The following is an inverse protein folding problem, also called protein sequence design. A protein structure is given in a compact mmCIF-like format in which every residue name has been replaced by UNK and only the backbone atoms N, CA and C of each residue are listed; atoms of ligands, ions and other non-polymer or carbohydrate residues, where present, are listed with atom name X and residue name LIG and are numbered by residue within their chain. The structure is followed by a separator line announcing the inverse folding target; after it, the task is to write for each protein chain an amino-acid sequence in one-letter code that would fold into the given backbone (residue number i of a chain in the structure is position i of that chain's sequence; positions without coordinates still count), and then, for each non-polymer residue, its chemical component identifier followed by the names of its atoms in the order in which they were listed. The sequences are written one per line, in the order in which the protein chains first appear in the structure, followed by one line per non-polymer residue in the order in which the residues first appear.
data_IF_741422031568
#
_entry.id   IF_741422031568
#
_cell.length_a   1.000
_cell.length_b   1.000
_cell.length_c   1.000
_cell.angle_alpha   90.00
_cell.angle_beta   90.00
_cell.angle_gamma   90.00
#
_symmetry.space_group_name_H-M   'P 1'
#
loop_
_entity.id
_entity.type
_entity.pdbx_description
1 polymer ?
#
# COMPACT_ATOMS: atom_id res chain seq x y z
N UNK A 1 1.84 17.89 -8.11
CA UNK A 1 1.88 16.44 -7.44
C UNK A 1 1.41 15.85 -8.38
N UNK A 2 0.49 15.98 -9.27
CA UNK A 2 0.28 15.04 -10.73
C UNK A 2 0.59 14.95 -11.46
N UNK A 3 1.44 15.73 -12.20
CA UNK A 3 2.85 15.82 -12.90
C UNK A 3 3.75 14.92 -13.05
N UNK A 4 3.93 14.54 -11.39
CA UNK A 4 4.74 13.79 -10.97
C UNK A 4 4.81 12.22 -10.81
N UNK A 5 3.97 11.83 -11.02
CA UNK A 5 3.39 10.84 -10.85
C UNK A 5 3.39 9.47 -11.89
N UNK A 6 3.88 8.31 -12.06
CA UNK A 6 4.34 7.68 -13.32
C UNK A 6 2.98 7.39 -13.79
N UNK A 7 1.77 7.14 -13.30
CA UNK A 7 0.41 6.70 -13.65
C UNK A 7 -0.30 7.99 -13.91
N UNK A 8 -0.61 8.11 -14.73
CA UNK A 8 -1.69 9.44 -15.98
C UNK A 8 -2.81 9.70 -14.46
N UNK A 9 -3.28 10.40 -13.77
CA UNK A 9 -4.66 10.30 -13.05
C UNK A 9 -4.75 11.74 -14.03
N UNK A 10 -6.60 12.27 -13.80
CA UNK A 10 -7.11 12.97 -14.03
C UNK A 10 -6.73 14.24 -12.47
N UNK A 11 -6.52 15.26 -12.98
CA UNK A 11 -6.83 16.11 -11.76
C UNK A 11 -8.37 16.35 -10.75
N UNK A 12 -9.69 16.20 -11.94
CA UNK A 12 -10.61 16.22 -11.27
C UNK A 12 -10.75 15.17 -10.40
N UNK A 13 -10.35 13.49 -10.23
CA UNK A 13 -10.22 12.42 -9.52
C UNK A 13 -9.46 12.50 -8.31
N UNK A 14 -8.13 13.23 -8.52
CA UNK A 14 -7.11 13.71 -7.44
C UNK A 14 -8.13 14.44 -6.46
N UNK A 15 -8.74 15.72 -6.84
CA UNK A 15 -9.83 16.44 -6.47
C UNK A 15 -10.74 15.81 -5.45
N UNK A 16 -11.49 14.77 -6.14
CA UNK A 16 -12.54 14.16 -5.59
C UNK A 16 -12.38 13.30 -4.46
N UNK A 17 -10.57 12.03 -4.79
CA UNK A 17 -10.48 11.71 -3.80
C UNK A 17 -9.90 12.47 -2.84
N UNK A 18 -9.40 13.08 -2.74
CA UNK A 18 -8.78 13.93 -1.59
C UNK A 18 -9.97 14.63 -0.66
N UNK A 19 -11.13 15.43 -1.38
CA UNK A 19 -12.11 16.08 -0.82
C UNK A 19 -13.05 14.71 0.17
N UNK A 20 -13.08 13.51 -0.52
CA UNK A 20 -13.83 12.09 0.21
C UNK A 20 -13.02 11.81 1.27
N UNK A 21 -12.00 12.06 1.43
CA UNK A 21 -10.78 12.00 2.84
C UNK A 21 -11.10 13.14 3.56
N UNK A 22 -11.23 14.06 3.40
CA UNK A 22 -11.65 14.90 4.21
C UNK A 22 -12.53 14.39 5.25
N UNK A 23 -14.02 14.60 3.89
CA UNK A 23 -15.12 15.18 4.23
C UNK A 23 -15.50 13.00 5.21
N UNK A 24 -15.04 12.34 5.10
CA UNK A 24 -14.75 11.28 6.06
C UNK A 24 -13.55 10.97 7.03
N UNK A 25 -13.30 12.22 7.30
CA UNK A 25 -12.15 12.81 8.75
C UNK A 25 -10.96 11.56 8.50
N UNK A 26 -10.50 10.66 7.28
CA UNK A 26 -9.35 9.95 7.26
C UNK A 26 -7.84 10.89 6.43
N UNK A 27 -8.67 12.10 6.40
CA UNK A 27 -7.38 13.32 6.65
C UNK A 27 -7.89 14.50 7.36
N UNK A 28 -6.94 15.24 7.80
CA UNK A 28 -7.53 16.36 8.16
C UNK A 28 -6.26 17.88 7.18
N UNK A 29 -6.80 18.61 7.38
CA UNK A 29 -6.59 19.70 7.02
C UNK A 29 -5.33 20.60 7.73
N UNK A 30 -4.57 20.81 7.76
CA UNK A 30 -3.68 22.00 9.10
C UNK A 30 -4.23 23.34 8.65
N UNK A 31 -3.86 24.12 9.55
CA UNK A 31 -4.45 25.89 9.42
C UNK A 31 -2.85 26.21 8.07
N UNK A 32 -1.93 25.61 8.05
CA UNK A 32 -0.86 26.02 6.91
C UNK A 32 -1.20 25.58 5.85
N UNK A 33 -2.87 24.92 5.74
CA UNK A 33 -3.21 24.51 4.36
C UNK A 33 -2.04 22.83 3.70
N UNK A 34 -1.54 22.29 4.99
CA UNK A 34 -0.99 20.75 4.53
C UNK A 34 -2.28 19.99 4.98
N UNK A 35 -1.96 18.55 4.78
CA UNK A 35 -3.24 17.63 4.67
C UNK A 35 -2.47 16.42 5.42
N UNK A 36 -3.10 15.77 6.63
CA UNK A 36 -2.54 15.08 7.48
C UNK A 36 -3.70 13.97 7.84
N UNK A 37 -2.72 12.83 7.75
CA UNK A 37 -3.89 11.16 8.22
C UNK A 37 -4.26 11.71 9.35
N UNK A 38 -5.21 11.18 9.77
CA UNK A 38 -6.24 10.91 11.05
C UNK A 38 -5.92 9.88 11.66
N UNK A 39 -5.48 9.35 13.25
CA UNK A 39 -5.64 8.15 13.82
C UNK A 39 -6.55 7.01 13.49
N UNK A 40 -7.23 7.23 12.72
CA UNK A 40 -8.60 6.24 12.22
C UNK A 40 -8.56 5.25 11.55
N UNK A 41 -7.98 4.47 12.72
CA UNK A 41 -7.55 2.83 12.08
C UNK A 41 -9.12 2.56 11.14
N UNK A 42 -9.21 1.30 10.54
CA UNK A 42 -10.14 0.88 9.41
C UNK A 42 -10.02 -0.91 10.21
N UNK A 43 -11.07 -1.36 10.88
CA UNK A 43 -11.11 -2.78 10.97
C UNK A 43 -11.79 -2.97 9.70
N UNK A 44 -10.78 -3.60 8.91
CA UNK A 44 -11.82 -4.32 7.81
C UNK A 44 -11.89 -6.12 7.55
N UNK A 45 -11.30 -6.76 8.56
CA UNK A 45 -12.29 -8.04 9.05
C UNK A 45 -13.26 -8.68 8.24
N UNK A 46 -14.56 -7.69 8.18
CA UNK A 46 -16.13 -8.45 8.34
C UNK A 46 -17.09 -8.04 7.41
N UNK A 47 -17.91 -8.25 6.98
CA UNK A 47 -18.72 -7.72 5.90
C UNK A 47 -17.94 -7.16 4.74
N UNK A 48 -18.72 -6.20 4.51
CA UNK A 48 -18.45 -5.40 2.94
C UNK A 48 -16.86 -5.04 2.85
N UNK A 49 -16.63 -5.04 3.87
CA UNK A 49 -14.85 -4.28 4.06
C UNK A 49 -14.53 -5.22 3.38
N UNK A 50 -14.65 -6.49 3.57
CA UNK A 50 -13.80 -7.65 2.95
C UNK A 50 -13.40 -7.41 1.59
N UNK A 51 -14.84 -7.70 0.66
CA UNK A 51 -14.23 -7.10 -0.79
C UNK A 51 -13.83 -5.50 -1.03
N UNK A 52 -13.92 -4.68 -0.49
CA UNK A 52 -13.12 -3.72 -0.59
C UNK A 52 -11.68 -3.94 -0.62
N UNK A 53 -11.23 -4.73 0.72
CA UNK A 53 -9.85 -5.08 0.69
C UNK A 53 -9.20 -5.75 -0.45
N UNK A 54 -10.09 -6.99 -0.50
CA UNK A 54 -10.01 -6.97 -1.86
C UNK A 54 -9.48 -6.49 -3.36
N UNK A 55 -10.47 -5.90 -3.61
CA UNK A 55 -10.35 -4.75 -4.39
C UNK A 55 -9.04 -3.89 -4.13
N UNK A 56 -8.82 -3.30 -3.13
CA UNK A 56 -7.91 -2.35 -2.61
C UNK A 56 -6.66 -3.54 -2.92
N UNK A 57 -6.27 -4.45 -3.21
CA UNK A 57 -5.07 -5.24 -3.43
C UNK A 57 -4.98 -5.55 -4.58
N UNK A 58 -6.03 -5.69 -5.49
CA UNK A 58 -6.01 -5.75 -7.02
C UNK A 58 -5.84 -4.53 -7.48
N UNK A 59 -5.77 -3.67 -7.11
CA UNK A 59 -5.39 -2.05 -7.42
C UNK A 59 -4.00 -2.03 -7.47
N UNK A 60 -3.66 -2.36 -6.02
CA UNK A 60 -2.17 -1.95 -5.89
C UNK A 60 -1.44 -2.85 -6.29
N UNK A 61 -1.60 -4.62 -7.10
CA UNK A 61 -0.85 -5.06 -7.64
C UNK A 61 -0.79 -5.20 -9.32
N UNK A 62 -2.37 -4.22 -9.81
CA UNK A 62 -1.96 -3.58 -11.11
C UNK A 62 -1.07 -2.70 -10.91
N UNK A 63 -0.70 -1.23 -10.68
CA UNK A 63 -0.03 -0.75 -10.13
C UNK A 63 1.28 -1.18 -9.83
N UNK A 64 1.51 -2.28 -9.10
CA UNK A 64 3.03 -2.66 -8.77
C UNK A 64 3.45 -3.16 -10.61
N UNK A 65 2.61 -4.35 -11.05
CA UNK A 65 2.99 -4.74 -12.82
C UNK A 65 2.72 -3.71 -12.90
N UNK A 66 2.32 -2.23 -13.14
CA UNK A 66 2.49 -1.63 -13.93
C UNK A 66 4.13 -0.77 -14.30
N UNK A 67 4.54 -0.78 -13.34
CA UNK A 67 5.68 -0.24 -12.36
C UNK A 67 6.71 -0.90 -13.43
N UNK A 68 6.91 -2.18 -13.98
CA UNK A 68 7.47 -3.32 -14.43
C UNK A 68 8.21 -2.62 -15.86
N UNK A 69 6.69 -1.53 -16.32
CA UNK A 69 6.96 -0.82 -17.42
C UNK A 69 7.56 1.08 -17.24
N UNK A 70 6.59 1.35 -16.41
CA UNK A 70 6.68 2.56 -16.13
C UNK A 70 7.75 3.46 -15.64
N UNK A 71 8.71 2.46 -14.58
CA UNK A 71 9.30 3.49 -13.50
C UNK A 71 10.73 2.59 -13.93
N UNK A 72 11.85 3.07 -14.08
CA UNK A 72 13.61 2.71 -14.03
C UNK A 72 13.78 1.74 -13.55
N UNK A 73 14.49 1.05 -13.92
CA UNK A 73 14.96 -0.36 -12.91
C UNK A 73 15.35 -0.23 -11.88
N UNK A 74 16.66 1.24 -11.64
CA UNK A 74 17.09 1.44 -10.11
C UNK A 74 16.32 2.24 -9.11
N UNK A 75 15.00 2.49 -9.73
CA UNK A 75 14.01 2.96 -9.05
C UNK A 75 13.17 2.37 -8.51
N UNK A 76 12.61 0.68 -8.20
CA UNK A 76 12.04 -0.40 -8.28
C UNK A 76 12.42 -1.10 -7.40
N UNK A 77 12.10 -1.88 -7.06
CA UNK A 77 12.66 -2.87 -5.81
C UNK A 77 11.79 -4.33 -6.30
N UNK A 78 11.90 -5.58 -7.48
CA UNK A 78 10.91 -6.21 -7.16
C UNK A 78 11.38 -7.74 -6.67
N UNK A 79 11.23 -8.34 -5.49
CA UNK A 79 11.57 -9.14 -5.30
C UNK A 79 10.53 -10.81 -4.96
N UNK A 80 10.94 -11.94 -5.69
CA UNK A 80 9.98 -13.31 -4.85
C UNK A 80 10.99 -14.00 -4.71
N UNK A 81 10.06 -15.03 -4.70
CA UNK A 81 11.03 -16.36 -4.39
C UNK A 81 9.84 -17.23 -4.20
N UNK A 82 9.82 -18.70 -4.74
CA UNK A 82 8.76 -19.16 -4.85
C UNK A 82 9.36 -20.92 -3.81
N UNK A 83 8.81 -20.80 -2.96
CA UNK A 83 9.43 -22.14 -1.95
C UNK A 83 8.09 -23.20 -1.17
N UNK A 84 8.69 -24.06 -0.66
CA UNK A 84 8.16 -25.05 -0.34
C UNK A 84 7.87 -24.76 1.55
N UNK A 85 6.90 -24.16 1.87
CA UNK A 85 6.53 -24.07 3.25
C UNK A 85 5.51 -25.18 4.08
N UNK A 86 6.01 -25.58 5.43
CA UNK A 86 5.34 -26.49 5.28
C UNK A 86 4.05 -25.91 6.18
N UNK A 87 3.19 -26.41 6.68
CA UNK A 87 1.88 -26.21 7.54
C UNK A 87 2.12 -25.58 8.91
N UNK A 88 2.60 -26.37 9.35
CA UNK A 88 3.79 -25.68 10.62
C UNK A 88 4.27 -24.31 10.91
N UNK A 89 4.88 -24.24 9.51
CA UNK A 89 5.63 -22.90 9.32
C UNK A 89 4.84 -21.43 8.96
N UNK A 90 3.34 -21.48 8.24
CA UNK A 90 2.73 -20.47 7.98
C UNK A 90 2.42 -19.50 8.82
N UNK A 91 2.24 -19.70 10.24
CA UNK A 91 1.93 -18.68 11.07
C UNK A 91 3.27 -17.30 11.10
N UNK A 92 4.78 -18.62 11.25
CA UNK A 92 5.89 -18.04 11.10
C UNK A 92 6.41 -16.83 9.92
N UNK A 93 6.01 -17.47 8.63
CA UNK A 93 5.89 -16.65 7.75
C UNK A 93 5.04 -15.50 7.52
N UNK A 94 3.89 -15.47 8.02
CA UNK A 94 3.13 -13.95 8.47
C UNK A 94 3.57 -13.22 9.43
N UNK A 95 4.33 -13.84 10.44
CA UNK A 95 4.91 -12.80 11.77
C UNK A 95 6.17 -12.00 10.79
N UNK A 96 7.26 -12.79 9.82
CA UNK A 96 7.82 -12.25 9.26
C UNK A 96 7.45 -11.32 7.98
N UNK A 97 6.50 -11.06 7.76
CA UNK A 97 5.89 -9.97 6.72
C UNK A 97 5.50 -9.13 7.64
N UNK A 98 4.62 -9.43 8.66
CA UNK A 98 4.21 -8.03 9.68
C UNK A 98 5.31 -7.42 10.28
N UNK A 99 6.62 -8.40 10.72
CA UNK A 99 7.40 -7.30 11.46
C UNK A 99 8.04 -6.76 10.18
N UNK A 100 8.27 -7.36 8.80
CA UNK A 100 9.10 -6.49 8.29
C UNK A 100 8.09 -4.92 7.76
N UNK A 101 6.93 -5.24 7.83
CA UNK A 101 6.49 -4.02 6.87
C UNK A 101 6.56 -3.31 8.15
N UNK A 102 6.12 -3.04 9.93
CA UNK A 102 6.45 -2.43 10.56
C UNK A 102 7.31 -1.69 10.55
N UNK A 103 8.40 -2.75 10.25
CA UNK A 103 10.35 -2.19 9.84
C UNK A 103 9.96 -0.88 9.04
N UNK A 104 9.62 -1.68 7.68
CA UNK A 104 9.35 -0.45 6.68
C UNK A 104 8.78 1.29 6.95
N UNK A 105 7.18 0.80 7.67
CA UNK A 105 6.98 2.20 8.69
C UNK A 105 7.00 2.96 8.94
N UNK A 106 8.29 2.65 10.14
CA UNK A 106 9.27 3.26 10.95
C UNK A 106 10.23 4.01 10.19
N UNK A 107 10.86 4.06 8.99
CA UNK A 107 11.80 4.69 8.38
C UNK A 107 10.62 5.79 7.97
N UNK A 108 8.99 5.99 7.82
CA UNK A 108 8.81 7.39 7.22
C UNK A 108 8.44 8.32 8.67
N UNK A 109 8.54 7.54 9.76
CA UNK A 109 8.25 8.35 10.82
C UNK A 109 9.43 9.25 11.26
N UNK A 110 10.42 9.16 10.63
CA UNK A 110 11.85 9.03 11.32
C UNK A 110 12.29 10.45 10.47
N UNK A 111 11.56 10.80 8.84
CA UNK A 111 12.47 11.69 8.13
C UNK A 111 11.37 12.95 7.92
N UNK A 112 11.82 14.33 8.21
CA UNK A 112 11.04 15.51 7.75
C UNK A 112 11.32 15.70 5.82
N UNK A 113 12.43 15.19 5.27
CA UNK A 113 12.58 15.51 4.30
C UNK A 113 11.42 14.89 2.96
N UNK A 114 11.58 15.55 1.94
CA UNK A 114 10.96 14.69 0.67
C UNK A 114 11.73 14.14 -0.17
N UNK A 115 11.45 13.18 0.21
CA UNK A 115 11.33 11.74 -0.65
C UNK A 115 10.75 11.37 -1.73
N UNK A 116 10.89 10.13 -2.14
CA UNK A 116 9.80 9.77 -3.53
C UNK A 116 8.98 8.87 -2.78
N UNK A 117 7.85 8.95 -3.18
CA UNK A 117 6.73 8.21 -2.35
C UNK A 117 6.69 6.75 -3.15
N UNK A 118 7.18 6.09 -2.04
CA UNK A 118 6.85 3.98 -2.10
C UNK A 118 5.40 3.74 -1.92
N UNK A 119 4.71 3.10 -2.56
CA UNK A 119 3.86 2.01 -2.18
C UNK A 119 4.70 0.50 -1.87
N UNK A 120 4.81 0.27 -0.56
CA UNK A 120 5.30 -1.13 -0.56
C UNK A 120 4.13 -2.34 0.09
N UNK A 121 4.25 -3.41 -1.14
CA UNK A 121 3.79 -4.29 -0.61
C UNK A 121 4.54 -5.73 -0.44
N UNK A 122 3.93 -6.28 0.67
CA UNK A 122 4.70 -7.60 1.03
C UNK A 122 3.02 -9.09 0.80
N UNK A 123 3.73 -10.15 0.15
CA UNK A 123 2.11 -10.47 0.08
C UNK A 123 2.84 -12.29 0.21
N UNK A 124 1.89 -12.96 0.49
CA UNK A 124 2.31 -14.55 0.62
C UNK A 124 1.10 -15.35 0.24
N UNK A 125 1.28 -16.14 -0.59
CA UNK A 125 -0.34 -16.34 -1.20
C UNK A 125 0.30 -17.91 -1.53
N UNK A 126 -0.89 -19.03 -1.24
CA UNK A 126 -0.64 -20.31 -1.28
C UNK A 126 -0.50 -20.30 -3.85
N UNK A 127 0.29 -20.77 -3.86
CA UNK A 127 -0.12 -21.15 -5.99
C UNK A 127 -0.23 -22.19 -5.97
N UNK A 128 -0.45 -23.47 -5.47
CA UNK A 128 -0.73 -24.70 -4.99
C UNK A 128 -1.61 -24.80 -4.16
N UNK A 129 -3.10 -26.01 -4.89
CA UNK A 129 -4.06 -26.17 -3.91
C UNK A 129 -3.52 -27.31 -3.06
N UNK A 130 -4.05 -27.47 -1.94
CA UNK A 130 -3.89 -28.34 -0.72
C UNK A 130 -4.82 -29.74 -1.21
N UNK A 131 -3.62 -30.56 -1.20
CA UNK A 131 -4.03 -31.84 -1.68
C UNK A 131 -5.22 -32.87 -0.73
#
# INVERSE_FOLDING_TARGET
MQARLYQKVQLRDVEHAVQFLVDNKFIVKTGDGQFLPSEKQLDCFTGVYRLSLGEFHRQMFSLAAQSIDLTPRDQRNLLGHTLLIPESQIESLRNILDETLKKVEALGSEYREAGPVYHVILSAFPVIKKG
#
